data_IF_650365899891
#
_entry.id   IF_650365899891
#
_cell.length_a   1.000
_cell.length_b   1.000
_cell.length_c   1.000
_cell.angle_alpha   90.00
_cell.angle_beta   90.00
_cell.angle_gamma   90.00
#
_symmetry.space_group_name_H-M   'P 1'
#
loop_
_entity.id
_entity.type
_entity.pdbx_description
1 polymer ?
#
# COMPACT_ATOMS: atom_id res chain seq x y z
N UNK A 1 -3.28 7.56 -5.47
CA UNK A 1 -4.45 7.32 -4.76
C UNK A 1 -4.74 5.89 -4.79
N UNK A 2 -5.36 4.86 -4.08
CA UNK A 2 -6.04 4.07 -4.14
C UNK A 2 -7.66 3.78 -4.37
N UNK A 3 -8.12 4.73 -4.53
CA UNK A 3 -9.95 4.89 -5.05
C UNK A 3 -10.08 3.84 -5.74
N UNK A 4 -9.20 3.33 -6.85
CA UNK A 4 -9.40 3.00 -8.24
C UNK A 4 -9.42 1.14 -7.32
N UNK A 5 -8.89 0.79 -5.91
CA UNK A 5 -9.43 -0.45 -5.61
C UNK A 5 -10.64 -0.54 -4.76
N UNK A 6 -11.22 0.13 -4.52
CA UNK A 6 -12.62 0.08 -3.87
C UNK A 6 -12.40 -0.06 -2.76
N UNK A 7 -11.44 -0.07 -1.76
CA UNK A 7 -11.09 -0.16 -0.42
C UNK A 7 -10.31 1.39 -0.11
N UNK A 8 -10.58 1.55 1.30
CA UNK A 8 -10.23 2.15 2.20
C UNK A 8 -8.61 2.42 2.37
N UNK A 9 -8.22 3.26 2.85
CA UNK A 9 -6.65 3.16 3.20
C UNK A 9 -6.14 2.02 4.04
N UNK A 10 -7.10 1.76 5.60
CA UNK A 10 -7.16 1.24 6.29
C UNK A 10 -7.08 -0.61 5.86
N UNK A 11 -8.60 -0.97 4.34
CA UNK A 11 -8.41 -1.77 4.37
C UNK A 11 -7.21 -2.48 3.27
N UNK A 12 -6.72 -1.22 2.61
CA UNK A 12 -5.77 -1.71 1.34
C UNK A 12 -4.23 -1.73 2.18
N UNK A 13 -4.10 -1.02 3.20
CA UNK A 13 -2.82 -1.63 4.40
C UNK A 13 -2.72 -2.84 5.51
N UNK A 14 -4.06 -3.28 5.39
CA UNK A 14 -4.22 -4.61 6.11
C UNK A 14 -3.76 -5.55 4.97
N UNK A 15 -4.58 -5.49 3.76
CA UNK A 15 -4.68 -6.29 2.83
C UNK A 15 -3.05 -6.55 2.46
N UNK A 16 -2.46 -5.24 1.98
CA UNK A 16 -1.19 -5.50 1.91
C UNK A 16 0.44 -6.13 2.81
N UNK A 17 -0.18 -5.98 4.26
CA UNK A 17 0.37 -6.40 5.15
C UNK A 17 -0.02 -8.40 4.98
N UNK A 18 -0.78 -8.63 5.28
CA UNK A 18 -1.44 -10.10 5.79
C UNK A 18 -1.55 -10.91 4.19
N UNK A 19 -2.34 -10.59 3.12
CA UNK A 19 -1.98 -10.78 1.84
C UNK A 19 -0.27 -11.36 0.79
N UNK A 20 -0.20 -10.05 0.79
CA UNK A 20 1.04 -9.60 0.22
C UNK A 20 2.58 -9.36 0.97
N UNK A 21 2.54 -9.49 2.53
CA UNK A 21 3.59 -9.42 3.13
C UNK A 21 4.25 -8.24 3.35
N UNK A 22 4.20 -6.73 2.55
CA UNK A 22 4.53 -6.02 2.34
C UNK A 22 3.87 -4.68 3.26
N UNK A 23 4.84 -4.17 4.20
CA UNK A 23 4.21 -3.28 5.17
C UNK A 23 3.72 -2.08 4.31
N UNK A 24 2.92 -1.38 4.16
CA UNK A 24 2.34 -0.10 3.74
C UNK A 24 2.14 1.44 4.74
N UNK A 25 2.52 2.57 4.85
CA UNK A 25 1.14 3.25 5.93
C UNK A 25 0.84 3.57 5.26
N UNK A 26 -0.46 3.71 6.24
CA UNK A 26 -2.12 4.24 5.87
C UNK A 26 -2.05 6.21 5.66
N UNK A 27 -2.36 6.83 4.50
CA UNK A 27 -2.53 8.25 4.71
C UNK A 27 -2.97 9.09 5.83
N UNK A 28 -4.16 8.14 6.35
CA UNK A 28 -4.75 8.73 6.93
C UNK A 28 -3.64 9.05 8.22
N UNK A 29 -2.97 8.80 8.45
CA UNK A 29 -1.82 9.04 9.02
C UNK A 29 -1.08 10.34 9.50
N UNK A 30 -1.18 11.09 8.09
CA UNK A 30 -1.01 12.28 8.02
C UNK A 30 -2.12 12.91 7.88
N UNK A 31 -3.20 12.76 8.50
CA UNK A 31 -4.03 14.02 8.26
C UNK A 31 -5.76 12.91 7.59
N UNK A 32 -6.97 13.20 8.18
CA UNK A 32 -8.11 12.59 7.46
C UNK A 32 -8.60 13.13 6.67
N UNK A 33 -7.64 13.90 5.31
CA UNK A 33 -8.45 14.44 4.26
C UNK A 33 -7.40 12.78 3.05
N UNK A 34 -6.28 12.63 4.09
CA UNK A 34 -5.49 11.33 3.08
C UNK A 34 -6.23 9.92 3.18
N UNK A 35 -7.86 10.17 3.93
CA UNK A 35 -8.07 8.71 4.02
C UNK A 35 -7.91 7.23 2.42
N UNK A 36 -7.77 8.17 1.59
CA UNK A 36 -8.10 7.31 0.74
C UNK A 36 -6.02 7.41 -0.27
N UNK A 37 -5.10 7.23 0.27
CA UNK A 37 -3.92 7.54 -0.02
C UNK A 37 -3.20 6.25 1.32
N UNK A 38 -1.83 6.20 0.29
CA UNK A 38 -0.93 5.17 1.10
C UNK A 38 0.49 5.77 0.64
N UNK A 39 1.72 5.72 1.84
CA UNK A 39 2.50 5.86 1.46
C UNK A 39 3.77 4.82 1.68
N UNK A 40 4.40 4.56 0.56
CA UNK A 40 5.33 3.65 0.46
C UNK A 40 7.03 4.48 1.15
N UNK A 41 7.91 3.73 1.35
CA UNK A 41 9.30 4.38 1.37
C UNK A 41 10.45 4.00 0.36
N UNK A 42 11.30 5.06 -0.05
CA UNK A 42 12.04 4.55 -1.39
C UNK A 42 13.31 4.22 -0.85
N UNK A 43 13.34 4.43 0.72
CA UNK A 43 14.70 4.58 0.93
C UNK A 43 14.70 2.93 1.16
N UNK A 44 15.00 1.65 0.39
CA UNK A 44 15.00 0.35 0.14
C UNK A 44 16.00 0.56 -1.51
N UNK A 45 16.66 -0.97 -1.75
CA UNK A 45 17.06 -1.42 -2.92
C UNK A 45 15.62 -1.39 -4.21
N UNK A 46 16.03 -1.08 -5.30
CA UNK A 46 15.42 -0.85 -6.60
C UNK A 46 14.71 -2.55 -6.44
N UNK A 47 15.65 -3.34 -6.32
CA UNK A 47 14.91 -4.48 -6.15
C UNK A 47 14.19 -5.37 -5.83
N UNK A 48 14.43 -4.63 -4.28
CA UNK A 48 13.57 -4.70 -3.00
C UNK A 48 11.93 -4.04 -3.61
N UNK A 49 11.61 -2.67 -4.28
CA UNK A 49 10.91 -1.75 -4.14
C UNK A 49 10.22 -2.96 -5.51
N UNK A 50 10.66 -2.88 -6.36
CA UNK A 50 10.24 -3.77 -7.45
C UNK A 50 9.43 -4.99 -7.07
N UNK A 51 10.13 -6.04 -5.94
CA UNK A 51 9.31 -7.15 -5.54
C UNK A 51 8.31 -6.74 -4.94
N UNK A 52 8.27 -5.81 -3.88
CA UNK A 52 7.48 -5.31 -3.23
C UNK A 52 5.55 -4.75 -4.45
N UNK A 53 6.10 -4.21 -5.52
CA UNK A 53 4.92 -3.56 -6.23
C UNK A 53 4.11 -4.75 -6.66
N UNK A 54 5.23 -5.77 -7.47
CA UNK A 54 4.99 -7.16 -7.65
C UNK A 54 4.05 -8.06 -6.31
N UNK A 55 3.87 -8.09 -5.46
CA UNK A 55 3.62 -8.99 -4.79
C UNK A 55 1.87 -8.06 -4.38
N UNK A 56 2.01 -6.83 -4.19
CA UNK A 56 0.90 -6.05 -4.14
C UNK A 56 -0.35 -6.05 -5.80
N UNK A 57 0.78 -6.12 -7.09
CA UNK A 57 -0.34 -6.21 -8.26
C UNK A 57 -0.93 -7.90 -8.00
N UNK A 58 -0.58 -8.70 -7.41
CA UNK A 58 -1.16 -9.90 -7.38
C UNK A 58 -2.35 -10.22 -6.33
N UNK A 59 -2.25 -9.00 -5.42
CA UNK A 59 -3.40 -9.19 -4.95
C UNK A 59 -4.32 -8.39 -4.89
N UNK A 60 -4.70 -7.41 -6.18
CA UNK A 60 -5.12 -6.52 -6.83
C UNK A 60 -5.58 -6.71 -8.07
N UNK A 61 -5.31 -8.13 -8.88
CA UNK A 61 -6.02 -8.23 -10.08
C UNK A 61 -7.19 -9.36 -9.17
#
# INVERSE_FOLDING_TARGET
>A
NIKGTGMTGEEFTRKCLHEAGVAVVQGRAFGKLAEDYVRFSFAASRENITKALEKINKILQ
#
